data_IF_184412168470
#
_entry.id   IF_184412168470
#
_cell.length_a   1.000
_cell.length_b   1.000
_cell.length_c   1.000
_cell.angle_alpha   90.00
_cell.angle_beta   90.00
_cell.angle_gamma   90.00
#
_symmetry.space_group_name_H-M   'P 1'
#
loop_
_entity.id
_entity.type
_entity.pdbx_description
1 polymer ?
#
# COMPACT_ATOMS: atom_id res chain seq x y z
N UNK A 1 -8.58 -35.24 16.81
CA UNK A 1 -6.85 -35.80 17.14
C UNK A 1 -6.34 -36.67 16.05
N UNK A 2 -7.01 -37.50 15.24
CA UNK A 2 -6.38 -38.30 14.38
C UNK A 2 -5.56 -37.12 13.11
N UNK A 3 -6.33 -36.00 12.47
CA UNK A 3 -5.79 -35.41 11.85
C UNK A 3 -4.48 -34.87 11.92
N UNK A 4 -4.01 -34.30 12.76
CA UNK A 4 -2.55 -33.87 13.88
C UNK A 4 -1.56 -34.88 13.91
N UNK A 5 -2.37 -36.06 14.05
CA UNK A 5 -1.30 -37.05 13.76
C UNK A 5 -0.70 -37.19 12.42
N UNK A 6 -1.85 -37.29 11.54
CA UNK A 6 -1.22 -37.77 9.97
C UNK A 6 -0.40 -36.88 9.19
N UNK A 7 -0.71 -35.44 9.70
CA UNK A 7 0.00 -33.99 9.58
C UNK A 7 1.56 -34.25 10.11
N UNK A 8 1.24 -34.55 11.45
CA UNK A 8 2.78 -34.93 11.87
C UNK A 8 3.73 -35.86 11.20
N UNK A 9 2.87 -36.95 11.00
CA UNK A 9 3.32 -38.41 10.41
C UNK A 9 3.95 -37.77 9.21
N UNK A 10 3.35 -36.76 8.33
CA UNK A 10 3.85 -36.60 7.02
C UNK A 10 4.75 -35.60 6.87
N UNK A 11 4.44 -34.92 7.84
CA UNK A 11 6.01 -33.53 8.11
C UNK A 11 7.56 -34.03 8.47
N UNK A 12 7.27 -35.11 9.52
CA UNK A 12 8.28 -36.01 10.19
C UNK A 12 8.85 -37.22 9.75
N UNK A 13 7.98 -38.33 8.53
CA UNK A 13 8.39 -39.38 8.00
C UNK A 13 7.52 -40.31 8.96
N UNK A 14 7.52 -41.63 8.47
CA UNK A 14 7.34 -42.63 9.78
C UNK A 14 8.52 -43.27 9.97
N UNK A 15 8.82 -43.42 11.11
CA UNK A 15 9.57 -43.84 12.02
C UNK A 15 9.84 -45.39 11.66
N UNK A 16 11.13 -45.96 11.07
CA UNK A 16 11.56 -46.96 11.43
C UNK A 16 12.85 -46.51 12.02
N UNK A 17 13.29 -47.62 13.45
CA UNK A 17 14.75 -47.31 14.30
C UNK A 17 15.75 -47.12 13.91
N UNK A 18 16.26 -45.79 14.65
CA UNK A 18 17.75 -46.03 14.56
C UNK A 18 18.62 -44.78 13.84
N UNK A 19 18.37 -43.64 14.19
CA UNK A 19 19.81 -42.75 14.45
C UNK A 19 19.16 -41.65 15.29
N UNK A 20 20.19 -41.31 16.00
CA UNK A 20 19.49 -40.07 16.87
C UNK A 20 19.82 -38.73 16.05
N UNK A 21 19.10 -38.44 15.24
CA UNK A 21 19.30 -37.18 14.36
C UNK A 21 17.69 -35.98 15.46
N UNK A 22 18.11 -35.29 15.88
CA UNK A 22 16.71 -34.49 16.29
C UNK A 22 16.20 -33.63 15.34
N UNK A 23 14.82 -34.17 15.63
CA UNK A 23 13.82 -33.91 14.38
C UNK A 23 13.37 -32.59 14.81
N UNK A 24 13.80 -32.18 13.49
CA UNK A 24 13.61 -30.71 13.38
C UNK A 24 11.80 -30.36 12.80
N UNK A 25 11.19 -29.58 13.82
CA UNK A 25 10.00 -29.52 13.78
C UNK A 25 9.84 -28.47 12.00
N UNK A 26 8.76 -28.92 11.38
CA UNK A 26 9.12 -27.51 10.11
C UNK A 26 8.80 -26.54 10.39
N UNK A 27 9.16 -25.35 9.94
CA UNK A 27 8.87 -24.06 10.06
C UNK A 27 7.55 -23.35 9.78
N UNK A 28 7.21 -24.63 8.82
CA UNK A 28 5.54 -24.12 7.89
C UNK A 28 4.46 -24.42 8.63
N UNK A 29 3.36 -23.35 9.00
CA UNK A 29 2.55 -22.83 9.99
C UNK A 29 1.12 -23.56 9.48
N UNK A 30 0.81 -24.39 10.35
CA UNK A 30 -0.73 -25.12 9.86
C UNK A 30 -1.86 -23.59 9.78
N UNK A 31 -2.50 -23.35 8.59
CA UNK A 31 -3.43 -22.72 8.32
C UNK A 31 -4.86 -23.04 8.22
N UNK A 32 -5.62 -22.37 8.35
CA UNK A 32 -7.17 -22.86 8.65
C UNK A 32 -8.13 -21.97 8.33
N UNK A 33 -9.70 -21.93 8.49
CA UNK A 33 -10.17 -20.65 8.19
C UNK A 33 -10.13 -19.90 9.28
N UNK A 34 -10.00 -20.39 10.63
CA UNK A 34 -9.57 -19.29 11.95
C UNK A 34 -8.40 -18.14 11.81
N UNK A 35 -7.54 -18.35 11.03
CA UNK A 35 -6.41 -17.75 11.29
C UNK A 35 -5.62 -17.47 9.88
N UNK A 36 -6.19 -17.86 8.95
CA UNK A 36 -5.79 -17.92 7.54
C UNK A 36 -5.74 -16.07 7.50
N UNK A 37 -6.81 -15.70 7.73
CA UNK A 37 -7.17 -14.11 7.50
C UNK A 37 -5.79 -13.12 8.33
N UNK A 38 -5.95 -13.37 9.63
CA UNK A 38 -4.95 -12.84 10.30
C UNK A 38 -3.82 -13.16 10.17
N UNK A 39 -3.24 -14.04 9.63
CA UNK A 39 -1.82 -14.45 9.64
C UNK A 39 -1.33 -14.21 8.03
N UNK A 40 -2.14 -14.36 7.49
CA UNK A 40 -1.52 -14.06 5.89
C UNK A 40 -2.48 -12.91 4.93
N UNK A 41 -3.79 -12.52 5.48
CA UNK A 41 -4.04 -11.81 4.53
C UNK A 41 -3.91 -10.51 4.82
N UNK A 42 -4.21 -10.04 6.34
CA UNK A 42 -4.04 -8.52 7.05
C UNK A 42 -2.17 -8.57 7.45
N UNK A 43 -1.43 -9.78 7.01
CA UNK A 43 0.15 -9.65 7.14
C UNK A 43 0.96 -8.58 6.30
N UNK A 44 1.41 -7.91 6.46
CA UNK A 44 2.74 -7.07 5.30
C UNK A 44 3.57 -8.14 4.86
N UNK A 45 4.03 -9.50 5.50
CA UNK A 45 4.95 -10.36 4.98
C UNK A 45 4.26 -11.02 3.49
N UNK A 46 5.72 -11.48 3.20
CA UNK A 46 5.13 -12.24 2.15
C UNK A 46 4.87 -13.91 2.73
N UNK A 47 3.86 -14.33 1.95
CA UNK A 47 3.53 -15.76 2.75
C UNK A 47 3.60 -16.69 1.02
N UNK A 48 3.73 -18.03 1.18
CA UNK A 48 3.57 -19.13 0.26
C UNK A 48 3.05 -19.88 1.44
N UNK A 49 2.06 -20.86 0.46
CA UNK A 49 1.30 -21.46 1.18
C UNK A 49 0.60 -22.71 0.32
N UNK A 50 0.83 -24.02 0.90
CA UNK A 50 0.42 -25.26 -0.11
C UNK A 50 -0.82 -25.32 0.23
N UNK A 51 -1.58 -26.20 -0.69
CA UNK A 51 -2.87 -26.24 -0.36
C UNK A 51 -2.46 -28.31 -0.53
N UNK A 52 -2.88 -28.99 0.21
CA UNK A 52 -2.86 -30.41 0.26
C UNK A 52 -4.02 -31.09 0.69
N UNK A 53 -4.04 -32.13 -0.03
CA UNK A 53 -4.85 -33.41 0.54
C UNK A 53 -3.93 -34.43 1.33
N UNK A 54 -4.23 -35.20 2.66
CA UNK A 54 -3.63 -36.24 3.53
C UNK A 54 -3.54 -37.92 2.22
N UNK A 55 -4.88 -37.57 1.78
CA UNK A 55 -4.20 -39.08 0.60
C UNK A 55 -3.30 -38.57 -0.44
N UNK A 56 -3.22 -37.24 -1.03
CA UNK A 56 -3.11 -37.41 -2.06
C UNK A 56 -1.15 -38.08 -2.65
N UNK A 57 -0.55 -38.53 -3.14
CA UNK A 57 0.62 -38.94 -3.33
C UNK A 57 1.68 -38.02 -4.00
N UNK A 58 0.96 -36.81 -4.33
CA UNK A 58 2.00 -36.07 -4.76
C UNK A 58 2.55 -34.74 -4.11
N UNK A 59 1.53 -34.60 -3.07
CA UNK A 59 1.42 -33.98 -1.43
C UNK A 59 2.45 -34.60 -0.72
N UNK A 60 2.24 -36.06 -0.55
CA UNK A 60 3.36 -36.83 0.23
C UNK A 60 5.00 -37.04 -0.51
N UNK A 61 5.14 -36.75 -1.78
CA UNK A 61 6.22 -36.28 -2.21
C UNK A 61 6.73 -35.04 -2.15
N UNK A 62 5.80 -33.80 -2.06
CA UNK A 62 6.49 -32.70 -1.84
C UNK A 62 7.34 -31.95 -0.33
N UNK A 63 6.11 -32.99 0.37
CA UNK A 63 6.16 -32.96 1.97
C UNK A 63 7.85 -32.75 2.49
N UNK A 64 8.54 -33.52 2.20
CA UNK A 64 10.14 -33.63 2.57
C UNK A 64 10.75 -31.73 2.07
N UNK A 65 10.47 -31.88 1.05
CA UNK A 65 11.08 -30.59 -0.27
C UNK A 65 10.53 -29.40 0.62
N UNK A 66 9.13 -29.30 0.39
CA UNK A 66 8.23 -28.11 1.67
C UNK A 66 8.75 -27.80 3.37
N UNK A 67 9.07 -28.88 3.83
CA UNK A 67 9.91 -28.75 4.85
C UNK A 67 11.16 -28.04 4.75
N UNK A 68 11.82 -28.85 3.70
CA UNK A 68 13.47 -28.04 4.02
C UNK A 68 13.24 -26.23 3.34
N UNK A 69 12.67 -26.16 2.25
CA UNK A 69 12.32 -24.71 2.10
C UNK A 69 11.72 -24.11 3.79
N UNK A 70 10.84 -24.20 3.75
CA UNK A 70 10.48 -23.67 5.43
C UNK A 70 11.07 -23.27 5.87
N UNK A 71 12.14 -24.09 6.25
CA UNK A 71 13.64 -23.92 7.19
C UNK A 71 14.38 -22.91 6.69
N UNK A 72 14.55 -23.28 5.47
CA UNK A 72 15.42 -22.46 4.25
C UNK A 72 15.05 -21.16 4.97
N UNK A 73 14.00 -20.50 4.52
CA UNK A 73 13.00 -19.22 4.21
C UNK A 73 12.29 -18.88 5.42
N UNK A 74 12.95 -19.16 6.61
CA UNK A 74 12.28 -18.99 8.07
C UNK A 74 13.28 -17.65 8.37
N UNK A 75 12.50 -16.69 8.52
CA UNK A 75 12.55 -15.08 8.88
C UNK A 75 12.91 -14.20 7.49
N UNK A 76 12.68 -15.10 6.71
CA UNK A 76 12.44 -14.21 4.86
C UNK A 76 11.06 -14.14 4.30
N UNK A 77 10.49 -15.44 4.18
CA UNK A 77 9.20 -15.44 3.70
C UNK A 77 8.56 -16.46 5.01
N UNK A 78 7.01 -15.99 5.31
CA UNK A 78 6.20 -17.12 5.78
C UNK A 78 6.20 -18.38 4.83
N UNK A 79 6.15 -19.30 5.33
CA UNK A 79 5.49 -20.63 4.76
C UNK A 79 4.50 -21.19 5.34
N UNK A 80 3.24 -21.61 4.77
CA UNK A 80 2.15 -22.24 5.36
C UNK A 80 1.64 -23.42 4.50
N UNK A 81 1.03 -23.95 5.28
CA UNK A 81 -0.29 -25.00 4.77
C UNK A 81 -1.52 -25.51 5.17
N UNK A 82 -2.08 -25.52 4.01
CA UNK A 82 -3.57 -25.67 4.65
C UNK A 82 -3.62 -27.57 4.19
N UNK A 83 -4.63 -28.15 4.49
CA UNK A 83 -5.21 -29.13 4.63
C UNK A 83 -6.43 -29.30 3.85
N UNK A 84 -6.75 -29.43 3.05
CA UNK A 84 -8.03 -29.01 2.13
C UNK A 84 -9.11 -30.03 2.32
N UNK A 85 -8.95 -31.26 2.96
CA UNK A 85 -9.48 -31.87 3.54
C UNK A 85 -10.57 -31.75 4.46
N UNK A 86 -10.02 -31.00 4.86
CA UNK A 86 -10.06 -30.03 6.78
C UNK A 86 -11.01 -28.87 6.58
N UNK A 87 -10.57 -27.95 5.57
CA UNK A 87 -10.91 -26.57 4.94
C UNK A 87 -11.09 -26.51 3.60
N UNK A 88 -12.59 -26.96 3.12
CA UNK A 88 -13.29 -27.14 1.96
C UNK A 88 -13.25 -25.54 1.70
N UNK A 89 -13.74 -24.10 2.04
CA UNK A 89 -13.75 -23.24 2.48
C UNK A 89 -12.70 -22.52 1.85
N UNK A 90 -11.46 -22.34 2.23
CA UNK A 90 -10.17 -21.81 1.59
C UNK A 90 -10.15 -22.36 0.51
N UNK A 91 -10.39 -23.67 0.09
CA UNK A 91 -9.66 -24.31 -1.01
C UNK A 91 -11.16 -23.66 -2.61
N UNK A 92 -12.60 -23.68 -2.12
CA UNK A 92 -13.31 -22.52 -2.83
C UNK A 92 -12.70 -21.32 -2.97
N UNK A 93 -12.51 -20.86 -2.01
CA UNK A 93 -12.33 -19.41 -1.84
C UNK A 93 -11.22 -18.98 -2.89
N UNK A 94 -9.80 -19.96 -2.64
CA UNK A 94 -8.95 -19.63 -3.25
C UNK A 94 -9.18 -20.25 -5.23
N UNK A 95 -9.98 -20.89 -5.37
CA UNK A 95 -10.46 -21.89 -6.46
C UNK A 95 -9.58 -22.77 -6.88
N UNK A 96 -9.10 -23.40 -5.72
CA UNK A 96 -8.18 -24.78 -5.70
C UNK A 96 -8.29 -26.04 -6.24
N UNK A 97 -8.44 -26.40 -7.62
CA UNK A 97 -8.80 -27.22 -8.17
C UNK A 97 -8.19 -29.05 -8.29
N UNK A 98 -7.08 -28.59 -7.87
CA UNK A 98 -5.58 -30.02 -7.29
C UNK A 98 -4.97 -30.09 -6.43
N UNK A 99 -4.03 -31.13 -5.97
CA UNK A 99 -3.10 -30.88 -5.38
C UNK A 99 -2.02 -31.60 -5.62
N UNK A 100 -0.25 -31.05 -5.17
CA UNK A 100 -0.91 -29.76 -4.60
C UNK A 100 -0.35 -28.72 -5.28
N UNK A 101 -1.47 -27.56 -4.70
CA UNK A 101 -1.32 -26.13 -5.39
C UNK A 101 -0.60 -25.19 -4.23
N UNK A 102 0.33 -24.28 -4.85
CA UNK A 102 1.38 -23.59 -4.09
C UNK A 102 0.51 -22.33 -4.59
N UNK A 103 0.35 -21.05 -3.54
CA UNK A 103 0.17 -19.77 -3.75
C UNK A 103 1.62 -19.16 -3.26
N UNK A 104 1.54 -18.42 -3.67
CA UNK A 104 2.07 -16.79 -2.92
C UNK A 104 1.05 -15.57 -3.11
N UNK A 105 0.96 -15.64 -2.01
CA UNK A 105 0.24 -14.05 -1.00
C UNK A 105 1.41 -12.92 -0.97
N UNK A 106 1.05 -12.43 -1.55
CA UNK A 106 2.03 -10.80 -1.95
C UNK A 106 1.64 -9.90 -0.95
N UNK A 107 2.26 -8.79 -1.19
CA UNK A 107 1.88 -7.45 -0.88
C UNK A 107 0.30 -6.71 -1.19
N UNK A 108 0.10 -7.53 -2.69
CA UNK A 108 -1.32 -6.86 -2.76
C UNK A 108 -1.84 -8.95 -2.44
N UNK A 109 -2.75 -9.25 -1.31
CA UNK A 109 -3.20 -10.17 -0.83
C UNK A 109 -4.58 -10.64 -1.65
N UNK A 110 -5.58 -9.64 -2.36
CA UNK A 110 -6.37 -9.69 -3.08
C UNK A 110 -5.36 -10.70 -4.06
N UNK A 111 -4.74 -10.40 -4.73
CA UNK A 111 -4.01 -11.32 -6.08
C UNK A 111 -3.14 -12.22 -5.59
N UNK A 112 -3.44 -13.32 -4.98
CA UNK A 112 -2.58 -14.50 -5.30
C UNK A 112 -1.96 -14.91 -6.27
N UNK A 113 -0.82 -15.09 -6.24
CA UNK A 113 0.32 -15.79 -7.57
C UNK A 113 0.31 -17.24 -7.41
N UNK A 114 -0.03 -18.14 -8.52
CA UNK A 114 -0.04 -19.60 -8.51
C UNK A 114 1.46 -19.95 -8.75
N UNK A 115 1.95 -20.70 -8.47
CA UNK A 115 3.57 -20.87 -8.31
C UNK A 115 3.07 -22.78 -9.46
N UNK A 116 3.62 -22.42 -10.46
CA UNK A 116 3.89 -23.50 -11.25
C UNK A 116 5.43 -23.84 -11.49
N UNK A 117 6.28 -23.73 -11.14
CA UNK A 117 7.76 -23.90 -10.48
C UNK A 117 8.03 -25.77 -10.66
N UNK A 118 9.31 -25.98 -10.57
CA UNK A 118 9.70 -27.31 -9.70
C UNK A 118 9.08 -27.56 -8.60
N UNK A 119 8.87 -28.91 -8.04
CA UNK A 119 8.47 -28.98 -6.83
C UNK A 119 9.87 -29.44 -5.88
N UNK A 120 10.86 -28.41 -5.79
CA UNK A 120 11.88 -28.92 -4.86
C UNK A 120 12.65 -27.93 -4.08
N UNK A 121 13.02 -28.12 -3.13
CA UNK A 121 13.34 -26.68 -2.20
C UNK A 121 13.84 -25.79 -2.95
N UNK A 122 14.93 -26.26 -3.62
CA UNK A 122 15.45 -24.96 -4.21
C UNK A 122 14.72 -24.27 -4.84
N UNK A 123 14.10 -24.44 -6.14
CA UNK A 123 13.25 -23.87 -6.98
C UNK A 123 12.18 -23.02 -6.14
N UNK A 124 11.11 -23.56 -4.86
CA UNK A 124 10.62 -22.94 -3.85
C UNK A 124 11.27 -21.86 -3.28
N UNK A 125 12.50 -22.15 -2.97
CA UNK A 125 12.72 -21.24 -2.31
C UNK A 125 13.70 -19.37 -3.15
N UNK A 126 14.14 -19.85 -4.08
CA UNK A 126 14.26 -19.15 -5.39
C UNK A 126 13.54 -18.04 -5.72
N UNK A 127 11.85 -19.36 -6.19
CA UNK A 127 11.15 -18.25 -6.12
C UNK A 127 10.60 -17.39 -5.06
N UNK A 128 10.34 -18.07 -4.16
CA UNK A 128 10.20 -17.24 -2.41
C UNK A 128 10.90 -15.97 -2.57
N UNK A 129 11.96 -15.78 -2.70
CA UNK A 129 12.75 -15.43 -2.47
C UNK A 129 12.92 -13.98 -3.75
N UNK A 130 12.96 -14.61 -4.96
CA UNK A 130 12.56 -13.13 -6.31
C UNK A 130 10.87 -12.70 -5.75
N UNK A 131 10.52 -13.17 -5.42
CA UNK A 131 8.45 -12.95 -4.73
C UNK A 131 8.70 -11.95 -3.93
N UNK A 132 9.63 -12.48 -2.80
CA UNK A 132 10.22 -11.20 -1.73
C UNK A 132 10.77 -9.92 -2.62
N UNK A 133 11.60 -9.83 -2.98
CA UNK A 133 12.30 -8.71 -3.95
C UNK A 133 11.35 -7.93 -4.82
N UNK A 134 9.93 -8.18 -4.95
CA UNK A 134 9.30 -7.97 -5.72
C UNK A 134 7.76 -7.73 -5.01
N UNK A 135 7.88 -8.40 -3.69
CA UNK A 135 6.58 -8.11 -2.73
C UNK A 135 6.52 -6.14 -2.51
N UNK A 136 6.20 -5.59 -3.38
CA UNK A 136 6.05 -4.37 -2.84
C UNK A 136 4.62 -3.96 -3.54
N UNK A 137 3.88 -3.53 -1.92
CA UNK A 137 2.83 -3.44 -2.35
C UNK A 137 2.61 -2.32 -3.68
N UNK A 138 1.03 -2.36 -4.54
CA UNK A 138 1.32 -1.23 -5.47
C UNK A 138 1.15 0.05 -4.93
N UNK A 139 1.94 0.87 -5.63
CA UNK A 139 2.13 2.14 -5.52
C UNK A 139 0.86 2.57 -5.37
N UNK A 140 0.33 3.65 -4.53
CA UNK A 140 -0.56 3.85 -4.34
C UNK A 140 -0.13 5.47 -3.89
N UNK A 141 -1.23 6.97 -4.57
CA UNK A 141 -1.23 7.72 -4.07
C UNK A 141 -2.59 8.31 -3.94
N UNK A 142 -2.48 8.63 -2.32
CA UNK A 142 -3.42 8.85 -1.59
C UNK A 142 -3.98 10.23 -1.15
N UNK A 143 -4.97 10.44 -1.11
CA UNK A 143 -5.16 12.25 -1.02
C UNK A 143 -5.67 12.48 0.50
N UNK A 144 -4.41 13.35 1.28
CA UNK A 144 -4.77 14.25 2.30
C UNK A 144 -6.11 14.69 3.27
N UNK A 145 -6.63 13.95 3.49
CA UNK A 145 -8.20 14.36 3.49
C UNK A 145 -8.25 14.05 5.32
N UNK A 146 -6.79 14.08 5.99
CA UNK A 146 -7.40 14.24 7.54
C UNK A 146 -5.85 13.37 7.98
N UNK A 147 -5.61 13.54 9.39
CA UNK A 147 -4.43 13.56 10.42
C UNK A 147 -4.11 12.04 10.65
N UNK A 148 -5.04 11.19 10.05
CA UNK A 148 -5.23 9.74 10.52
C UNK A 148 -4.46 9.47 8.92
N UNK A 149 -4.39 9.65 7.15
CA UNK A 149 -3.85 9.43 6.58
C UNK A 149 -2.30 10.08 6.64
N UNK A 150 -2.13 10.95 7.17
CA UNK A 150 -0.50 11.24 7.39
C UNK A 150 0.13 10.54 8.15
N UNK A 151 -0.84 10.14 9.26
CA UNK A 151 0.10 9.51 10.39
C UNK A 151 0.23 8.12 9.32
N UNK A 152 -0.69 7.73 8.82
CA UNK A 152 -0.36 5.72 8.28
C UNK A 152 0.30 6.14 7.02
N UNK A 153 0.57 6.70 6.28
CA UNK A 153 1.22 7.05 4.84
C UNK A 153 2.27 7.78 5.26
N UNK A 154 2.51 8.51 6.00
CA UNK A 154 3.62 9.80 5.85
C UNK A 154 4.25 9.01 7.35
N UNK A 155 3.85 8.78 8.23
CA UNK A 155 4.41 8.28 9.62
C UNK A 155 5.81 7.02 9.58
N UNK A 156 5.33 6.13 8.88
CA UNK A 156 6.41 4.64 8.56
C UNK A 156 7.35 5.04 7.86
N UNK A 157 6.87 6.20 7.03
CA UNK A 157 7.81 6.78 5.22
C UNK A 157 9.09 6.82 6.09
N UNK A 158 10.46 6.97 5.13
CA UNK A 158 11.60 7.32 5.57
C UNK A 158 11.10 8.95 4.59
N UNK A 159 10.84 9.18 3.72
CA UNK A 159 10.35 10.31 3.52
C UNK A 159 8.71 10.35 2.72
N UNK A 160 7.62 11.17 2.83
CA UNK A 160 7.14 11.27 2.19
C UNK A 160 6.39 12.41 1.62
N UNK A 161 6.09 11.88 -0.02
CA UNK A 161 6.14 13.12 -0.64
C UNK A 161 4.72 13.76 -0.87
N UNK A 162 4.74 14.78 -0.62
CA UNK A 162 3.40 15.39 -0.55
C UNK A 162 3.15 16.73 -1.55
N UNK A 163 2.05 16.41 -2.57
CA UNK A 163 1.65 16.48 -3.38
C UNK A 163 0.89 17.84 -3.23
N UNK A 164 0.75 19.44 -3.82
CA UNK A 164 -0.36 20.10 -3.56
C UNK A 164 -1.06 20.46 -4.90
N UNK A 165 -1.63 20.42 -5.30
CA UNK A 165 -2.31 20.63 -6.76
C UNK A 165 -3.16 21.06 -6.84
N UNK A 166 -3.37 21.94 -7.70
CA UNK A 166 -4.47 22.75 -8.09
C UNK A 166 -5.91 22.60 -7.58
N UNK A 167 -6.75 23.84 -7.43
CA UNK A 167 -8.00 23.51 -7.18
C UNK A 167 -8.63 22.68 -8.24
N UNK A 168 -10.13 22.19 -7.99
CA UNK A 168 -10.81 21.58 -8.94
C UNK A 168 -11.15 22.63 -10.17
N UNK A 169 -11.23 23.38 -9.91
CA UNK A 169 -11.90 24.44 -10.81
C UNK A 169 -10.78 25.01 -11.49
N UNK A 170 -9.76 25.74 -11.54
CA UNK A 170 -8.87 25.65 -12.15
C UNK A 170 -8.23 24.37 -12.94
N UNK A 171 -7.92 23.25 -12.43
CA UNK A 171 -7.33 22.02 -13.05
C UNK A 171 -8.06 21.20 -13.58
N UNK A 172 -9.47 21.21 -13.54
CA UNK A 172 -10.66 20.23 -13.68
C UNK A 172 -10.79 18.84 -13.52
N UNK A 173 -11.04 17.73 -13.88
CA UNK A 173 -10.65 16.24 -13.10
C UNK A 173 -9.29 15.71 -14.33
N UNK A 174 -10.29 16.27 -15.21
CA UNK A 174 -8.84 15.60 -16.07
C UNK A 174 -7.44 15.86 -15.68
N UNK A 175 -6.87 17.18 -15.85
CA UNK A 175 -5.96 18.16 -15.32
C UNK A 175 -5.57 17.30 -13.64
N UNK A 176 -6.24 17.06 -12.64
CA UNK A 176 -6.10 16.82 -11.49
C UNK A 176 -5.81 15.03 -11.64
N UNK A 177 -6.50 14.72 -12.56
CA UNK A 177 -5.61 12.86 -12.84
C UNK A 177 -4.73 12.78 -13.40
N UNK A 178 -4.18 14.00 -14.07
CA UNK A 178 -2.89 13.66 -15.08
C UNK A 178 -1.97 13.99 -14.23
N UNK A 179 -2.06 14.73 -12.97
CA UNK A 179 -1.23 14.89 -11.93
C UNK A 179 -1.04 13.81 -11.01
N UNK A 180 -2.54 13.29 -10.48
CA UNK A 180 -2.59 12.13 -9.42
C UNK A 180 -1.55 10.76 -10.65
N UNK A 181 -1.96 10.83 -11.96
CA UNK A 181 -0.80 9.77 -12.92
C UNK A 181 0.69 9.70 -13.22
N UNK A 182 1.15 10.98 -13.19
CA UNK A 182 2.57 11.20 -12.84
C UNK A 182 3.08 10.90 -11.87
N UNK A 183 2.19 11.09 -10.42
CA UNK A 183 2.62 10.81 -9.34
C UNK A 183 2.81 9.19 -8.82
N UNK A 184 1.77 8.45 -9.58
CA UNK A 184 1.65 6.96 -9.63
C UNK A 184 2.54 6.19 -10.16
N UNK A 185 2.98 6.94 -11.42
CA UNK A 185 4.50 6.64 -12.24
C UNK A 185 5.64 5.96 -11.42
N UNK A 186 5.69 7.73 -10.86
CA UNK A 186 6.52 8.22 -10.01
C UNK A 186 6.95 6.89 -8.71
N UNK A 187 6.08 6.84 -8.24
CA UNK A 187 5.35 5.80 -7.34
C UNK A 187 5.70 4.12 -7.31
N UNK A 188 5.60 3.91 -8.35
CA UNK A 188 5.72 2.85 -9.34
C UNK A 188 7.38 2.45 -9.35
N UNK A 189 7.88 3.29 -9.70
CA UNK A 189 9.21 3.48 -10.28
C UNK A 189 10.32 3.53 -9.14
N UNK A 190 9.68 3.93 -8.04
CA UNK A 190 10.24 3.93 -6.39
C UNK A 190 10.07 3.14 -5.64
N UNK A 191 8.66 2.47 -5.58
CA UNK A 191 8.34 1.43 -4.88
C UNK A 191 8.94 0.72 -4.25
N UNK A 192 9.85 -0.18 -4.58
CA UNK A 192 11.18 -0.37 -3.35
C UNK A 192 11.79 0.36 -2.53
N UNK A 193 11.39 1.70 -2.37
CA UNK A 193 12.49 2.84 -1.74
C UNK A 193 11.07 3.02 -0.77
N UNK A 194 11.29 3.40 0.94
CA UNK A 194 10.95 3.65 1.78
C UNK A 194 10.29 4.56 1.66
N UNK A 195 9.33 5.00 0.70
CA UNK A 195 8.65 6.35 0.18
C UNK A 195 7.17 6.24 0.30
N UNK A 196 6.49 7.18 0.47
CA UNK A 196 5.05 7.54 0.35
C UNK A 196 4.64 8.54 -0.29
N UNK A 197 3.67 8.85 -1.08
CA UNK A 197 3.57 9.83 -1.69
C UNK A 197 1.31 9.79 -1.34
N UNK A 198 1.39 11.07 -0.99
CA UNK A 198 -0.08 11.76 -1.34
C UNK A 198 0.10 12.95 -1.58
N UNK A 199 -1.14 13.54 -1.81
CA UNK A 199 -1.98 14.65 -2.37
C UNK A 199 -2.80 15.48 -1.73
N UNK A 200 -2.64 17.09 -1.82
CA UNK A 200 -4.04 17.67 -1.17
C UNK A 200 -3.99 18.26 -2.21
N UNK A 201 -5.50 18.78 -2.14
CA UNK A 201 -5.87 19.84 -3.42
C UNK A 201 -5.15 21.39 -2.32
N UNK A 202 -5.22 22.49 -3.35
CA UNK A 202 -4.74 23.51 -2.80
C UNK A 202 -5.95 24.71 -1.67
N UNK A 203 -5.30 24.77 -0.62
CA UNK A 203 -6.10 25.93 0.08
C UNK A 203 -6.88 24.98 1.18
N UNK A 204 -6.58 23.21 0.87
CA UNK A 204 -7.41 22.46 1.94
C UNK A 204 -7.06 21.84 2.86
N UNK A 205 -5.74 22.34 3.24
CA UNK A 205 -4.60 21.86 4.16
C UNK A 205 -3.47 23.11 4.42
N UNK A 206 -3.92 24.22 5.12
CA UNK A 206 -4.03 25.44 4.96
C UNK A 206 -2.68 25.97 5.77
N UNK A 207 -2.51 25.29 7.04
CA UNK A 207 -1.37 25.29 8.18
C UNK A 207 -0.35 24.10 7.72
N UNK A 208 -0.49 23.16 6.95
CA UNK A 208 0.63 22.62 6.39
C UNK A 208 1.31 23.42 5.48
N UNK A 209 0.11 23.89 4.28
CA UNK A 209 0.65 24.09 2.76
C UNK A 209 1.73 25.98 3.71
N UNK A 210 1.12 26.85 4.73
CA UNK A 210 2.30 27.78 5.50
C UNK A 210 3.41 27.10 5.84
N UNK A 211 3.33 26.01 6.82
CA UNK A 211 4.82 25.52 7.38
C UNK A 211 5.75 25.53 6.04
N UNK A 212 5.30 24.56 4.98
CA UNK A 212 6.26 24.42 3.74
C UNK A 212 6.11 25.32 2.77
N UNK A 213 6.08 26.44 2.79
CA UNK A 213 5.69 27.44 1.79
C UNK A 213 5.01 27.25 1.01
N UNK A 214 4.08 26.81 0.62
CA UNK A 214 2.99 26.56 -0.78
C UNK A 214 2.56 27.38 -0.48
N UNK A 215 1.76 27.86 -1.52
CA UNK A 215 1.06 29.11 -2.03
C UNK A 215 1.66 30.07 -2.34
N UNK A 216 3.14 30.36 -2.07
CA UNK A 216 3.78 31.51 -2.38
C UNK A 216 4.47 31.46 -4.02
N UNK A 217 4.37 30.31 -4.36
CA UNK A 217 5.42 30.07 -5.73
C UNK A 217 3.82 29.49 -6.78
N UNK A 218 3.04 29.57 -6.50
CA UNK A 218 1.88 29.05 -7.17
C UNK A 218 1.69 27.43 -7.16
N UNK A 219 0.70 26.66 -7.41
CA UNK A 219 0.41 25.13 -7.54
C UNK A 219 0.32 24.74 -8.82
N UNK A 220 0.76 23.25 -9.32
CA UNK A 220 1.19 22.13 -8.69
C UNK A 220 2.45 22.56 -7.67
N UNK A 221 2.76 22.01 -6.53
CA UNK A 221 3.47 21.95 -5.76
C UNK A 221 4.14 20.89 -5.16
N UNK A 222 5.37 20.44 -5.23
CA UNK A 222 5.94 18.79 -4.39
C UNK A 222 6.73 18.62 -3.27
N UNK A 223 6.31 18.76 -2.37
CA UNK A 223 7.72 18.81 -0.78
C UNK A 223 8.44 17.24 -0.78
N UNK A 224 9.23 17.19 -0.52
CA UNK A 224 9.51 15.79 0.00
C UNK A 224 9.36 16.31 1.52
N UNK A 225 9.15 15.49 2.26
CA UNK A 225 8.48 15.94 3.87
C UNK A 225 9.43 14.27 4.65
N UNK A 226 10.46 15.00 5.42
CA UNK A 226 11.04 14.07 6.39
C UNK A 226 10.51 14.27 7.90
N UNK A 227 9.21 13.24 8.33
CA UNK A 227 8.78 13.71 9.77
C UNK A 227 9.92 13.65 10.82
N UNK A 228 10.93 12.05 10.76
CA UNK A 228 11.44 11.91 11.50
C UNK A 228 12.88 12.84 12.11
N UNK A 229 13.19 13.56 10.99
CA UNK A 229 14.06 14.56 10.36
C UNK A 229 13.82 15.55 11.07
N UNK A 230 12.33 16.57 10.51
CA UNK A 230 12.01 17.59 11.15
C UNK A 230 12.42 18.27 9.85
N UNK A 231 12.33 17.86 8.91
CA UNK A 231 13.11 18.81 7.33
C UNK A 231 12.16 18.52 5.69
N UNK A 232 12.17 19.01 5.63
CA UNK A 232 11.24 19.17 4.11
C UNK A 232 12.26 20.02 3.22
N UNK A 233 12.18 19.39 1.69
CA UNK A 233 12.77 20.24 0.41
C UNK A 233 11.61 20.32 -0.49
N UNK A 234 10.99 21.29 -0.75
CA UNK A 234 10.48 21.73 -2.26
C UNK A 234 10.96 21.84 -3.33
N UNK A 235 10.72 21.14 -4.48
CA UNK A 235 10.82 21.14 -5.97
C UNK A 235 11.07 22.18 -6.08
N UNK A 236 12.40 22.44 -7.03
CA UNK A 236 12.51 23.97 -7.38
C UNK A 236 12.30 23.95 -9.04
N UNK A 237 11.86 22.83 -9.38
CA UNK A 237 11.93 22.83 -10.80
C UNK A 237 10.18 22.26 -11.13
N UNK A 238 9.92 22.55 -13.10
CA UNK A 238 8.69 22.39 -13.17
C UNK A 238 8.09 20.97 -12.84
N UNK A 239 6.72 20.55 -12.79
CA UNK A 239 6.34 19.95 -11.91
C UNK A 239 6.13 18.88 -13.58
N UNK A 240 6.94 18.13 -14.06
CA UNK A 240 6.84 17.53 -15.18
C UNK A 240 7.81 15.97 -14.30
N UNK A 241 6.97 14.64 -15.06
CA UNK A 241 7.45 13.66 -14.48
C UNK A 241 9.10 13.42 -14.70
N UNK A 242 9.65 13.58 -15.74
CA UNK A 242 11.25 13.65 -15.50
C UNK A 242 12.17 14.34 -14.44
N UNK A 243 11.71 15.72 -14.16
CA UNK A 243 12.07 16.78 -13.21
C UNK A 243 11.80 15.93 -11.63
N UNK A 244 10.14 15.34 -11.82
CA UNK A 244 9.71 14.67 -10.25
C UNK A 244 10.27 13.80 -9.78
N UNK A 245 11.23 12.64 -11.06
CA UNK A 245 11.78 11.95 -10.64
C UNK A 245 13.22 11.75 -10.47
N UNK A 246 14.07 12.89 -10.96
CA UNK A 246 15.29 13.72 -10.85
C UNK A 246 15.11 13.74 -9.33
N UNK A 247 14.20 14.13 -8.79
CA UNK A 247 14.57 15.27 -7.51
C UNK A 247 13.98 14.01 -6.45
N UNK A 248 12.85 13.15 -6.74
CA UNK A 248 12.88 12.14 -5.67
C UNK A 248 14.07 11.01 -5.54
N UNK A 249 14.92 10.95 -6.62
CA UNK A 249 16.25 10.79 -6.61
C UNK A 249 17.01 11.29 -5.47
N UNK A 250 17.39 12.53 -6.02
CA UNK A 250 18.03 13.46 -5.12
C UNK A 250 17.59 13.34 -3.68
N UNK A 251 16.06 13.83 -3.09
CA UNK A 251 15.98 13.22 -2.14
C UNK A 251 16.52 11.97 -1.05
N UNK A 252 16.24 10.84 -2.16
CA UNK A 252 16.37 9.55 -1.39
C UNK A 252 18.56 9.63 -1.13
N UNK A 253 19.08 10.22 -1.63
CA UNK A 253 20.78 10.40 -1.85
C UNK A 253 21.15 11.48 -0.34
N UNK A 254 20.04 12.37 0.21
CA UNK A 254 20.03 13.11 1.61
C UNK A 254 19.80 14.43 0.98
N UNK A 255 18.94 14.69 -0.30
CA UNK A 255 18.37 16.18 -0.67
C UNK A 255 19.35 17.23 -0.65
N UNK A 256 19.24 18.35 -1.56
CA UNK A 256 20.09 19.27 -1.52
C UNK A 256 18.92 20.46 -1.35
N UNK A 257 19.34 21.37 -0.19
CA UNK A 257 18.41 22.37 -0.09
C UNK A 257 17.13 21.89 1.39
N UNK A 258 17.77 21.33 1.79
CA UNK A 258 16.16 21.09 3.06
C UNK A 258 16.64 21.78 4.14
N UNK A 259 15.00 22.20 4.18
CA UNK A 259 14.65 23.62 5.06
C UNK A 259 14.25 22.81 6.49
N UNK A 260 14.56 23.40 7.67
CA UNK A 260 13.71 23.14 9.15
C UNK A 260 12.07 22.87 8.92
N UNK A 261 11.53 22.09 9.14
CA UNK A 261 10.10 21.91 9.24
C UNK A 261 9.56 22.54 11.09
N UNK A 262 9.61 23.65 10.50
CA UNK A 262 9.25 24.38 12.28
C UNK A 262 7.89 24.24 12.86
N UNK A 263 7.78 23.04 14.37
CA UNK A 263 6.65 23.37 14.64
C UNK A 263 5.93 21.43 14.13
N UNK A 264 4.67 21.72 14.50
CA UNK A 264 4.03 19.84 14.13
C UNK A 264 2.94 20.90 13.20
N UNK A 265 2.73 20.83 11.72
CA UNK A 265 1.57 21.40 11.13
C UNK A 265 0.23 20.35 11.76
N UNK A 266 -0.92 21.50 11.85
CA UNK A 266 -1.86 21.27 11.93
C UNK A 266 -2.61 20.50 10.27
N UNK A 267 -2.91 19.25 10.84
CA UNK A 267 -4.00 18.51 9.69
C UNK A 267 -5.42 18.37 9.51
N UNK A 268 -6.14 19.18 8.91
CA UNK A 268 -7.23 19.15 8.96
C UNK A 268 -8.18 18.48 8.13
N UNK A 269 -9.22 17.64 8.69
CA UNK A 269 -10.38 16.71 7.77
C UNK A 269 -10.94 17.56 6.84
N UNK A 270 -11.25 16.62 5.73
CA UNK A 270 -11.91 17.26 4.18
C UNK A 270 -12.49 16.17 3.99
N UNK A 271 -14.06 16.73 3.19
CA UNK A 271 -13.90 15.99 2.56
C UNK A 271 -13.05 15.06 1.06
N UNK A 272 -13.39 13.91 0.84
CA UNK A 272 -12.34 13.51 -0.85
C UNK A 272 -13.23 14.06 -1.54
N UNK A 273 -12.08 14.07 -2.29
CA UNK A 273 -12.89 14.52 -3.74
C UNK A 273 -13.49 13.35 -4.58
N UNK A 274 -14.58 13.76 -5.40
CA UNK A 274 -15.90 12.96 -5.42
C UNK A 274 -15.52 11.97 -6.64
N UNK A 275 -14.05 12.79 -7.53
CA UNK A 275 -14.32 12.48 -8.76
C UNK A 275 -14.68 13.27 -10.03
N UNK A 276 -15.42 14.08 -9.59
CA UNK A 276 -15.85 14.90 -10.89
C UNK A 276 -15.35 16.50 -10.92
N UNK A 277 -15.79 17.42 -12.07
CA UNK A 277 -15.05 18.72 -12.11
C UNK A 277 -16.10 19.80 -10.94
N UNK A 278 -15.41 20.57 -10.15
CA UNK A 278 -15.91 21.66 -10.09
C UNK A 278 -17.20 21.93 -10.34
N UNK A 279 -18.38 22.37 -9.31
CA UNK A 279 -19.30 23.21 -9.95
C UNK A 279 -19.30 24.47 -8.88
N UNK A 280 -19.37 25.45 -9.71
CA UNK A 280 -18.99 27.37 -9.35
C UNK A 280 -20.52 27.30 -8.99
N UNK A 281 -20.39 27.36 -7.70
CA UNK A 281 -21.70 27.76 -6.49
C UNK A 281 -21.97 29.23 -6.69
N UNK A 282 -22.83 29.49 -8.09
CA UNK A 282 -23.44 30.66 -7.95
C UNK A 282 -23.84 31.20 -6.42
N UNK A 283 -23.27 31.96 -5.80
CA UNK A 283 -23.86 32.78 -4.44
C UNK A 283 -25.04 33.69 -5.22
N UNK A 284 -26.12 33.57 -5.11
CA UNK A 284 -27.13 34.64 -5.14
C UNK A 284 -26.43 35.99 -5.94
N UNK A 285 -26.33 36.88 -6.42
CA UNK A 285 -25.89 38.30 -6.95
C UNK A 285 -26.72 38.37 -5.38
N UNK A 286 -26.33 39.58 -4.72
CA UNK A 286 -27.03 40.38 -3.62
C UNK A 286 -27.54 41.08 -4.48
N UNK A 287 -28.50 41.53 -4.91
CA UNK A 287 -29.37 42.43 -5.67
C UNK A 287 -28.98 43.47 -5.31
N UNK A 288 -28.17 44.33 -5.93
CA UNK A 288 -27.81 45.79 -5.51
C UNK A 288 -29.11 46.86 -5.68
N UNK A 289 -29.99 46.09 -6.16
CA UNK A 289 -31.62 46.96 -6.05
C UNK A 289 -32.14 46.42 -4.70
N UNK A 290 -31.67 45.51 -3.47
CA UNK A 290 -32.11 45.53 -2.55
C UNK A 290 -31.06 46.65 -1.28
N UNK A 291 -30.03 47.03 -2.04
CA UNK A 291 -29.32 48.12 -1.49
C UNK A 291 -29.73 49.33 -1.66
N UNK A 292 -30.21 49.96 -2.96
CA UNK A 292 -30.72 50.96 -3.23
C UNK A 292 -32.04 51.14 -3.38
N UNK A 293 -33.01 50.64 -2.83
CA UNK A 293 -34.28 50.48 -3.04
C UNK A 293 -35.27 51.42 -1.71
N UNK A 294 -34.64 52.57 -1.59
CA UNK A 294 -35.87 53.68 -1.31
C UNK A 294 -35.34 55.00 -1.13
N UNK A 295 -34.54 55.56 -1.98
CA UNK A 295 -34.85 57.33 -2.05
C UNK A 295 -35.32 57.86 -3.11
N UNK A 296 -36.85 57.99 -3.60
CA UNK A 296 -37.23 59.16 -4.31
C UNK A 296 -38.72 59.04 -3.62
N UNK A 297 -38.99 60.21 -3.11
CA UNK A 297 -40.26 61.80 -3.64
C UNK A 297 -41.50 61.27 -3.62
N UNK A 298 -41.79 61.69 -1.99
CA UNK A 298 -42.87 62.26 -1.91
C UNK A 298 -43.39 63.80 -2.53
N UNK A 299 -44.11 64.14 -3.28
CA UNK A 299 -44.53 65.18 -3.67
C UNK A 299 -46.15 64.82 -4.54
N UNK A 300 -46.89 65.23 -4.59
CA UNK A 300 -48.06 66.12 -4.37
C UNK A 300 -49.55 65.24 -4.73
N UNK A 301 -50.50 66.17 -4.33
CA UNK A 301 -51.82 66.00 -4.91
C UNK A 301 -52.56 65.20 -4.19
N UNK A 302 -53.84 65.55 -3.30
CA UNK A 302 -54.97 65.88 -3.54
C UNK A 302 -55.55 66.47 -2.18
#
# INVERSE_FOLDING_TARGET
MQIKALLRERLNGKSAESSSEKSETSASIELNSRNFDDLVLKSKELWIVEFFAPWCGHCKRLAPEWKKAANNLKGKVKQGHVDCDAEKSLMSRFNVQGFPTIMVFGADKDSPIPYEGARTASAIESFALEQLESNVAPSKVTELTGPDIMEEECGPAAICFVAFLPDILDSNAEGRNRYIQQLLSVAEKFKRSPYSYVWAAAGKQPDLEKHLGVGGYGYPALIALNLKKGAYAPLKSAFELEHIVEFVKEAGRGGKGNLPLEGNPEIVTTEPWDGKDGQIVEEDEFSLEELMGEEVGSKDEL
#
